data_IF_315638620430
#
_entry.id   IF_315638620430
#
_cell.length_a   1.000
_cell.length_b   1.000
_cell.length_c   1.000
_cell.angle_alpha   90.00
_cell.angle_beta   90.00
_cell.angle_gamma   90.00
#
_symmetry.space_group_name_H-M   'P 1'
#
loop_
_entity.id
_entity.type
_entity.pdbx_description
1 polymer ?
#
# COMPACT_ATOMS: atom_id res chain seq x y z
N UNK A 1 -9.94 -12.64 12.33
CA UNK A 1 -10.87 -13.73 11.46
C UNK A 1 -10.64 -13.19 10.04
N UNK A 2 -10.13 -14.18 9.62
CA UNK A 2 -10.27 -14.36 7.73
C UNK A 2 -11.42 -15.31 7.51
N UNK A 3 -12.63 -14.52 7.14
CA UNK A 3 -13.40 -15.48 6.65
C UNK A 3 -13.45 -15.54 5.02
N UNK A 4 -12.81 -16.95 4.85
CA UNK A 4 -12.42 -17.32 3.73
C UNK A 4 -13.48 -18.25 3.31
N UNK A 5 -14.65 -18.06 2.09
CA UNK A 5 -14.96 -18.92 1.71
C UNK A 5 -14.89 -19.64 0.30
N UNK A 6 -14.94 -20.65 0.14
CA UNK A 6 -14.85 -21.35 -1.64
C UNK A 6 -15.87 -20.88 -2.21
N UNK A 7 -15.60 -20.38 -3.01
CA UNK A 7 -16.55 -19.95 -3.92
C UNK A 7 -17.11 -20.76 -4.67
N UNK A 8 -16.03 -22.06 -4.83
CA UNK A 8 -16.79 -23.13 -5.82
C UNK A 8 -17.86 -24.26 -4.68
N UNK A 9 -17.99 -24.11 -3.56
CA UNK A 9 -18.71 -24.67 -2.93
C UNK A 9 -20.10 -23.85 -2.38
N UNK A 10 -19.69 -22.37 -2.64
CA UNK A 10 -20.73 -21.79 -2.54
C UNK A 10 -21.70 -21.69 -3.06
N UNK A 11 -22.58 -21.60 -2.79
CA UNK A 11 -23.99 -20.81 -3.81
C UNK A 11 -24.30 -20.17 -3.83
N UNK A 12 -23.79 -19.09 -3.03
CA UNK A 12 -23.76 -17.43 -3.08
C UNK A 12 -23.82 -16.91 -4.30
N UNK A 13 -23.24 -17.30 -5.68
CA UNK A 13 -23.88 -16.43 -6.17
C UNK A 13 -25.24 -16.83 -7.40
N UNK A 14 -25.22 -17.90 -7.17
CA UNK A 14 -26.92 -18.58 -7.80
C UNK A 14 -28.09 -18.07 -6.99
N UNK A 15 -27.92 -17.55 -5.57
CA UNK A 15 -29.05 -16.84 -4.86
C UNK A 15 -29.02 -15.53 -4.78
N UNK A 16 -30.07 -15.25 -4.97
CA UNK A 16 -30.68 -13.70 -4.42
C UNK A 16 -29.56 -12.52 -3.89
N UNK A 17 -29.33 -12.73 -2.45
CA UNK A 17 -28.75 -12.55 -1.67
C UNK A 17 -27.18 -12.11 -2.63
N UNK A 18 -26.78 -12.64 -3.48
CA UNK A 18 -25.78 -12.64 -4.05
C UNK A 18 -25.68 -10.55 -4.84
N UNK A 19 -26.12 -10.17 -5.59
CA UNK A 19 -27.11 -9.13 -6.15
C UNK A 19 -27.09 -8.17 -4.94
N UNK A 20 -27.67 -8.40 -4.07
CA UNK A 20 -28.37 -7.46 -2.50
C UNK A 20 -26.69 -7.26 -2.19
N UNK A 21 -25.95 -8.53 -1.69
CA UNK A 21 -24.74 -8.03 -1.42
C UNK A 21 -23.78 -7.44 -1.91
N UNK A 22 -23.47 -7.40 -3.72
CA UNK A 22 -22.99 -6.54 -4.49
C UNK A 22 -23.42 -5.12 -4.52
N UNK A 23 -24.84 -4.91 -4.28
CA UNK A 23 -25.65 -3.45 -4.55
C UNK A 23 -24.84 -2.03 -2.86
N UNK A 24 -25.12 -3.75 -2.38
CA UNK A 24 -24.64 -3.00 -0.22
C UNK A 24 -23.23 -2.32 -0.34
N UNK A 25 -22.63 -3.36 -0.84
CA UNK A 25 -21.03 -3.31 -1.20
C UNK A 25 -20.61 -1.99 -1.65
N UNK A 26 -21.39 -1.83 -3.25
CA UNK A 26 -21.04 -0.98 -3.69
C UNK A 26 -21.56 0.52 -3.43
N UNK A 27 -22.77 0.66 -2.77
CA UNK A 27 -22.95 1.74 -2.19
C UNK A 27 -22.08 2.21 -1.02
N UNK A 28 -21.39 1.29 -0.13
CA UNK A 28 -21.08 1.34 0.56
C UNK A 28 -19.11 1.76 0.34
N UNK A 29 -18.55 1.27 -1.04
CA UNK A 29 -17.60 1.56 -1.31
C UNK A 29 -17.37 3.33 -2.33
N UNK A 30 -18.64 3.11 -2.72
CA UNK A 30 -18.96 4.15 -3.54
C UNK A 30 -20.02 5.24 -2.73
N UNK A 31 -19.40 6.00 -1.90
CA UNK A 31 -20.71 6.95 -0.82
C UNK A 31 -20.41 8.10 -2.23
N UNK A 32 -22.01 8.50 -2.80
CA UNK A 32 -21.86 10.11 -3.84
C UNK A 32 -21.45 10.99 -3.28
N UNK A 33 -20.88 11.21 -2.32
CA UNK A 33 -20.43 12.31 -1.35
C UNK A 33 -19.00 12.72 -1.81
N UNK A 34 -18.33 11.34 -1.81
CA UNK A 34 -16.89 11.57 -1.69
C UNK A 34 -16.06 11.54 -3.75
N UNK A 35 -15.25 12.68 -4.14
CA UNK A 35 -14.51 11.96 -5.27
C UNK A 35 -13.64 10.77 -4.99
N UNK A 36 -13.81 10.14 -6.10
CA UNK A 36 -13.33 8.42 -5.95
C UNK A 36 -11.42 8.78 -6.02
N UNK A 37 -10.88 9.71 -6.08
CA UNK A 37 -9.56 9.85 -6.02
C UNK A 37 -8.85 10.51 -4.86
N UNK A 38 -7.31 9.76 -4.51
CA UNK A 38 -6.92 9.86 -3.71
C UNK A 38 -5.67 11.26 -3.91
N UNK A 39 -5.64 12.26 -2.72
CA UNK A 39 -4.90 13.41 -3.13
C UNK A 39 -3.43 13.73 -2.40
N UNK A 40 -2.81 14.48 -3.19
CA UNK A 40 -1.21 14.37 -3.00
C UNK A 40 -1.21 15.23 -1.38
N UNK A 41 -0.49 15.04 -0.84
CA UNK A 41 -0.19 15.80 0.27
C UNK A 41 0.39 17.21 -0.25
N UNK A 42 0.14 18.36 0.19
CA UNK A 42 0.27 19.89 0.23
C UNK A 42 -0.69 20.31 -0.85
N UNK A 43 -1.61 19.41 -1.81
CA UNK A 43 -2.66 19.66 -2.66
C UNK A 43 -3.84 20.57 -2.14
N UNK A 44 -4.24 21.61 -2.62
CA UNK A 44 -5.45 22.63 -1.72
C UNK A 44 -6.25 21.63 -2.23
N UNK A 45 -7.46 20.64 -1.33
CA UNK A 45 -8.53 20.48 -1.45
C UNK A 45 -9.80 20.99 -1.63
N UNK A 46 -10.75 21.10 -2.84
CA UNK A 46 -11.60 21.96 -2.52
C UNK A 46 -13.06 21.19 -2.17
N UNK A 47 -13.61 21.36 -0.51
CA UNK A 47 -14.82 20.97 -0.29
C UNK A 47 -16.05 21.75 -0.32
N UNK A 48 -17.03 21.34 -1.38
CA UNK A 48 -18.00 21.64 -1.27
C UNK A 48 -18.99 21.19 -0.35
N UNK A 49 -19.17 22.81 0.15
CA UNK A 49 -20.90 22.21 1.10
C UNK A 49 -22.13 21.12 0.96
N UNK A 50 -22.60 20.42 0.96
CA UNK A 50 -23.84 19.66 0.61
C UNK A 50 -25.25 21.23 1.09
N UNK A 51 -25.96 21.55 0.26
CA UNK A 51 -27.06 22.45 0.05
C UNK A 51 -27.73 22.30 1.69
N UNK A 52 -28.01 23.32 2.20
CA UNK A 52 -28.34 23.33 3.66
C UNK A 52 -27.69 23.00 5.10
N UNK A 53 -25.87 22.73 4.48
CA UNK A 53 -25.43 22.22 5.79
C UNK A 53 -25.03 23.80 6.78
N UNK A 54 -25.43 23.60 7.71
CA UNK A 54 -25.07 24.41 8.64
C UNK A 54 -23.83 24.39 9.42
N UNK A 55 -22.94 23.39 9.56
CA UNK A 55 -21.52 23.07 9.96
C UNK A 55 -21.10 22.36 9.25
N UNK A 56 -19.40 22.46 8.83
CA UNK A 56 -18.83 21.47 8.13
C UNK A 56 -17.13 21.60 8.80
N UNK A 57 -16.93 20.04 9.24
CA UNK A 57 -15.54 20.36 10.18
C UNK A 57 -14.58 19.00 9.33
N UNK A 58 -13.70 19.12 8.90
CA UNK A 58 -12.84 18.46 8.75
C UNK A 58 -11.80 17.56 9.80
N UNK A 59 -12.01 16.10 10.08
CA UNK A 59 -11.23 15.65 11.13
C UNK A 59 -10.15 14.53 10.08
N UNK A 60 -8.88 15.52 10.94
CA UNK A 60 -7.55 14.85 9.93
C UNK A 60 -7.45 13.28 10.52
N UNK A 61 -6.03 12.39 9.91
CA UNK A 61 -5.92 11.29 10.38
C UNK A 61 -5.30 11.31 11.92
N UNK A 62 -5.10 12.55 12.45
CA UNK A 62 -4.36 12.37 13.78
C UNK A 62 -5.62 12.93 14.88
N UNK A 63 -6.68 12.61 14.39
CA UNK A 63 -7.81 12.86 15.46
C UNK A 63 -8.16 14.62 15.44
N UNK A 64 -7.39 15.42 15.37
CA UNK A 64 -7.71 16.72 15.12
C UNK A 64 -8.94 17.72 14.01
N UNK A 65 -9.65 18.55 14.84
CA UNK A 65 -10.67 19.34 13.85
C UNK A 65 -10.64 20.16 13.35
N UNK A 66 -10.59 20.65 12.13
CA UNK A 66 -10.31 21.69 11.52
C UNK A 66 -12.08 22.06 11.05
N UNK A 67 -12.60 23.23 11.62
CA UNK A 67 -13.84 23.73 11.38
C UNK A 67 -13.72 24.62 10.28
N UNK A 68 -14.72 24.18 8.54
CA UNK A 68 -14.95 25.25 7.53
C UNK A 68 -15.63 26.06 7.56
N UNK A 69 -15.78 26.81 7.33
CA UNK A 69 -16.77 27.87 7.01
C UNK A 69 -18.13 26.99 5.99
N UNK A 70 -19.38 26.91 6.97
CA UNK A 70 -20.55 26.78 6.29
C UNK A 70 -21.32 27.68 5.25
N UNK A 71 -21.51 27.04 4.19
CA UNK A 71 -22.28 27.55 2.96
C UNK A 71 -21.57 28.19 2.12
N UNK A 72 -20.26 27.66 2.09
CA UNK A 72 -19.38 28.29 1.04
C UNK A 72 -18.18 27.42 0.59
N UNK A 73 -18.34 27.34 -0.69
CA UNK A 73 -16.79 26.64 -1.24
C UNK A 73 -15.54 26.74 -0.55
N UNK A 74 -15.17 25.74 0.31
CA UNK A 74 -13.42 26.21 1.00
C UNK A 74 -12.60 25.11 0.73
N UNK A 75 -11.59 25.73 0.77
CA UNK A 75 -10.08 25.43 0.20
C UNK A 75 -9.48 24.76 1.80
N UNK A 76 -9.30 23.54 1.86
CA UNK A 76 -8.72 22.59 2.52
C UNK A 76 -7.16 22.59 2.01
N UNK A 77 -6.18 23.15 2.81
CA UNK A 77 -4.55 23.28 2.20
C UNK A 77 -4.27 22.53 3.90
N UNK A 78 -4.43 21.84 4.54
CA UNK A 78 -3.84 21.15 5.57
C UNK A 78 -3.78 19.73 5.33
N UNK A 79 -3.41 19.14 4.13
CA UNK A 79 -2.80 17.75 4.10
C UNK A 79 -1.95 17.03 4.07
N UNK A 80 -1.16 18.10 5.05
CA UNK A 80 0.42 17.52 5.63
C UNK A 80 0.37 15.67 6.02
N UNK A 81 -0.31 15.47 7.12
CA UNK A 81 -0.90 13.70 7.15
C UNK A 81 -1.01 13.26 6.43
N UNK A 82 -0.12 12.12 5.68
CA UNK A 82 -0.68 11.26 4.98
C UNK A 82 -1.75 10.22 5.75
N UNK A 83 -3.31 10.07 5.34
CA UNK A 83 -3.89 9.17 5.46
C UNK A 83 -5.59 8.98 5.17
N UNK A 84 -6.49 8.67 6.08
CA UNK A 84 -7.72 8.74 6.58
C UNK A 84 -8.20 10.19 6.56
N UNK A 85 -8.65 11.01 5.53
CA UNK A 85 -9.89 12.20 6.68
C UNK A 85 -11.46 11.98 6.52
N UNK A 86 -11.62 13.11 7.46
CA UNK A 86 -13.31 12.89 7.50
C UNK A 86 -13.88 14.16 7.67
N UNK A 87 -14.63 14.42 6.65
CA UNK A 87 -15.85 15.53 6.53
C UNK A 87 -16.76 14.58 7.03
N UNK A 88 -17.10 16.05 8.36
CA UNK A 88 -18.21 15.83 8.89
C UNK A 88 -18.75 17.07 8.99
N UNK A 89 -20.57 16.74 8.12
CA UNK A 89 -21.36 18.06 7.82
C UNK A 89 -22.59 17.73 8.44
N UNK A 90 -23.27 19.25 9.01
CA UNK A 90 -24.25 19.02 10.09
C UNK A 90 -25.31 19.51 9.12
N UNK A 91 -26.80 18.77 8.54
CA UNK A 91 -28.04 19.09 7.44
C UNK A 91 -28.77 19.35 7.91
N UNK A 92 -29.58 19.97 8.08
CA UNK A 92 -31.23 20.15 9.05
C UNK A 92 -31.07 19.34 10.11
N UNK A 93 -30.14 19.55 11.31
CA UNK A 93 -29.76 18.42 12.43
C UNK A 93 -29.22 16.86 12.34
N UNK A 94 -29.07 16.59 11.11
CA UNK A 94 -28.41 15.06 10.90
C UNK A 94 -26.81 15.17 10.51
N UNK A 95 -26.35 14.76 11.49
CA UNK A 95 -24.67 14.79 10.75
C UNK A 95 -24.27 13.54 9.83
N UNK A 96 -24.08 14.19 8.93
CA UNK A 96 -23.25 13.37 7.24
C UNK A 96 -21.76 13.27 7.43
N UNK A 97 -21.52 12.39 7.54
CA UNK A 97 -19.92 11.96 7.04
C UNK A 97 -19.61 11.63 5.56
N UNK A 98 -18.41 11.84 5.34
CA UNK A 98 -18.17 11.67 4.06
C UNK A 98 -15.83 11.48 4.39
N UNK A 99 -15.39 10.48 3.50
CA UNK A 99 -14.13 10.26 3.82
C UNK A 99 -13.66 10.60 2.48
N UNK A 100 -12.41 11.28 2.94
CA UNK A 100 -11.40 11.11 1.59
C UNK A 100 -9.94 10.53 2.25
N UNK A 101 -9.01 10.07 0.89
CA UNK A 101 -7.64 9.84 1.77
C UNK A 101 -6.69 10.85 1.13
N UNK A 102 -5.90 10.69 1.75
CA UNK A 102 -4.49 11.66 1.23
C UNK A 102 -3.08 10.45 1.37
N UNK A 103 -2.57 10.36 0.14
CA UNK A 103 -1.49 9.48 0.23
C UNK A 103 -0.48 10.09 -0.82
N UNK A 104 0.59 9.39 -0.86
CA UNK A 104 1.72 9.26 -1.87
C UNK A 104 1.91 8.06 -3.22
N UNK A 105 0.62 7.96 -2.83
CA UNK A 105 0.27 6.76 -4.52
C UNK A 105 -0.53 8.42 -5.31
N UNK A 106 0.32 8.05 -6.45
CA UNK A 106 -0.35 8.67 -7.62
C UNK A 106 -0.41 8.23 -9.14
N UNK A 107 -1.25 8.05 -10.11
CA UNK A 107 -0.92 7.92 -11.58
C UNK A 107 0.10 7.50 -11.86
N UNK A 108 0.90 8.63 -11.95
CA UNK A 108 2.61 8.24 -12.09
C UNK A 108 3.54 7.30 -11.51
N UNK A 109 3.11 6.85 -9.87
CA UNK A 109 3.67 5.22 -9.92
C UNK A 109 3.02 4.70 -10.10
N UNK A 110 1.89 4.61 -10.49
CA UNK A 110 1.66 3.18 -11.58
C UNK A 110 2.24 3.27 -12.85
N UNK A 111 2.25 4.22 -13.38
CA UNK A 111 3.11 4.25 -14.78
C UNK A 111 4.74 4.13 -14.58
N UNK A 112 4.36 2.48 -14.82
CA UNK A 112 5.98 1.83 -14.70
C UNK A 112 6.67 1.94 -16.46
N UNK A 113 6.17 2.44 -16.55
CA UNK A 113 7.13 3.15 -18.05
C UNK A 113 8.56 3.22 -18.14
N UNK A 114 9.25 2.76 -18.11
CA UNK A 114 10.58 3.54 -17.62
C UNK A 114 10.67 4.89 -18.51
N UNK A 115 11.57 5.89 -17.80
CA UNK A 115 11.62 6.75 -18.64
C UNK A 115 12.71 6.89 -19.66
N UNK A 116 12.64 7.14 -21.36
CA UNK A 116 13.27 7.12 -22.09
C UNK A 116 15.33 7.79 -21.94
N UNK A 117 14.52 8.19 -20.81
CA UNK A 117 16.09 9.05 -20.31
C UNK A 117 16.27 9.41 -19.19
N UNK A 118 17.08 8.66 -18.11
CA UNK A 118 16.90 9.07 -16.58
C UNK A 118 18.51 9.96 -16.73
N UNK A 119 18.37 11.18 -16.76
CA UNK A 119 19.41 12.10 -16.07
C UNK A 119 20.13 11.67 -14.91
N UNK A 120 20.78 10.87 -14.23
CA UNK A 120 21.49 10.67 -13.04
C UNK A 120 22.42 12.13 -13.27
N UNK A 121 22.44 12.56 -11.78
CA UNK A 121 23.69 13.47 -11.67
C UNK A 121 24.59 12.98 -12.30
N UNK A 122 26.08 13.20 -12.35
CA UNK A 122 27.00 12.24 -12.22
C UNK A 122 27.78 12.64 -10.63
N UNK A 123 27.04 11.43 -10.48
CA UNK A 123 27.72 10.71 -8.99
C UNK A 123 29.34 10.33 -9.53
N UNK A 124 29.87 10.78 -8.56
CA UNK A 124 31.37 10.62 -8.74
C UNK A 124 31.53 8.85 -8.01
N UNK A 125 31.16 7.99 -8.94
CA UNK A 125 31.32 6.87 -8.49
C UNK A 125 32.94 6.56 -7.92
N UNK A 126 33.22 6.91 -6.36
CA UNK A 126 34.19 6.34 -6.01
C UNK A 126 34.01 5.17 -5.84
N UNK A 127 34.64 4.16 -6.65
CA UNK A 127 34.68 2.65 -6.31
C UNK A 127 35.41 2.40 -5.22
N UNK A 128 34.85 2.65 -4.14
CA UNK A 128 35.28 1.79 -2.91
C UNK A 128 34.95 0.07 -3.01
N UNK A 129 36.15 -0.67 -3.87
CA UNK A 129 36.31 -2.11 -4.03
C UNK A 129 35.79 -2.30 -2.72
N UNK A 130 35.24 -2.96 -2.02
CA UNK A 130 34.86 -3.65 -0.71
C UNK A 130 35.68 -5.10 -0.94
N UNK A 131 36.50 -4.46 -0.21
CA UNK A 131 38.06 -5.76 -0.08
C UNK A 131 37.02 -6.65 0.95
N UNK A 132 36.39 -7.12 -0.35
CA UNK A 132 35.63 -8.62 0.42
C UNK A 132 36.72 -9.61 1.17
N UNK A 133 37.28 -9.10 2.43
CA UNK A 133 37.55 -9.95 3.39
C UNK A 133 37.73 -11.52 3.82
N UNK A 134 38.47 -12.07 3.00
CA UNK A 134 38.50 -13.35 3.60
C UNK A 134 36.81 -14.00 3.81
N UNK A 135 36.48 -14.40 3.21
CA UNK A 135 35.53 -15.78 2.74
C UNK A 135 36.75 -16.56 3.17
N UNK A 136 37.17 -17.21 3.98
CA UNK A 136 38.17 -18.43 4.28
C UNK A 136 37.57 -19.79 3.26
N UNK A 137 38.40 -19.98 2.58
CA UNK A 137 38.18 -21.06 1.34
C UNK A 137 38.23 -22.52 1.91
N UNK A 138 37.29 -22.50 2.97
CA UNK A 138 37.93 -24.10 3.68
C UNK A 138 36.82 -25.16 2.97
N UNK A 139 36.46 -25.00 1.77
CA UNK A 139 35.84 -25.91 0.90
C UNK A 139 37.06 -26.87 0.58
N UNK A 140 38.25 -26.38 0.10
CA UNK A 140 39.31 -27.02 -0.32
C UNK A 140 39.48 -28.22 0.74
N UNK A 141 39.57 -27.97 2.04
CA UNK A 141 40.16 -29.13 3.15
C UNK A 141 39.11 -30.15 2.81
N UNK A 142 37.98 -29.64 3.21
CA UNK A 142 36.64 -30.67 2.73
C UNK A 142 36.67 -31.56 2.11
N UNK A 143 36.78 -31.20 0.79
CA UNK A 143 36.98 -31.59 -0.65
C UNK A 143 38.26 -32.89 -0.18
N UNK A 144 39.29 -32.80 0.09
CA UNK A 144 40.27 -33.22 0.48
C UNK A 144 39.64 -34.36 1.22
N UNK A 145 39.80 -34.11 2.54
CA UNK A 145 39.37 -35.25 3.56
C UNK A 145 38.12 -36.29 2.42
N UNK A 146 36.97 -35.52 2.21
CA UNK A 146 35.98 -36.46 1.24
C UNK A 146 36.63 -37.44 0.37
N UNK A 147 37.42 -37.10 -0.56
CA UNK A 147 38.92 -37.91 -1.30
C UNK A 147 39.47 -38.80 -0.58
N UNK A 148 39.95 -38.13 0.89
CA UNK A 148 41.05 -39.29 1.35
C UNK A 148 39.68 -40.47 1.76
N UNK A 149 38.49 -40.85 2.22
CA UNK A 149 37.79 -41.20 2.85
C UNK A 149 37.19 -42.01 1.61
N UNK A 150 37.09 -42.02 0.13
CA UNK A 150 36.28 -42.17 -0.73
C UNK A 150 37.50 -43.38 -1.16
N UNK A 151 39.09 -43.23 -1.19
CA UNK A 151 39.95 -43.86 -1.73
C UNK A 151 40.60 -44.75 -0.93
N UNK A 152 40.28 -44.29 1.01
CA UNK A 152 40.52 -45.76 1.90
C UNK A 152 38.92 -46.52 1.71
N UNK A 153 38.01 -46.32 1.56
CA UNK A 153 36.73 -47.08 1.21
C UNK A 153 37.15 -47.85 0.22
N UNK A 154 37.67 -47.60 -1.05
CA UNK A 154 37.88 -48.51 -2.45
C UNK A 154 38.81 -49.11 -2.09
N UNK A 155 40.11 -48.51 -1.64
CA UNK A 155 41.18 -49.44 -1.29
C UNK A 155 40.83 -50.88 -0.16
N UNK A 156 40.09 -50.43 0.92
CA UNK A 156 39.90 -51.66 1.83
C UNK A 156 38.35 -52.56 1.07
N UNK A 157 37.50 -52.31 0.24
CA UNK A 157 36.59 -52.95 -0.60
C UNK A 157 38.10 -53.68 -1.68
N UNK A 158 38.89 -53.33 -2.57
CA UNK A 158 39.62 -53.71 -3.23
C UNK A 158 40.75 -54.84 -2.64
N UNK A 159 40.93 -54.15 -0.97
CA UNK A 159 42.11 -55.53 -0.28
C UNK A 159 41.23 -56.34 0.35
N UNK A 160 39.74 -56.78 -0.29
CA UNK A 160 39.28 -57.83 0.63
C UNK A 160 38.97 -57.82 1.97
N UNK A 161 37.90 -57.25 2.77
CA UNK A 161 36.87 -58.01 3.67
C UNK A 161 36.25 -58.40 2.97
#
# INVERSE_FOLDING_TARGET
MLVGFDLHESDLPLRIAFPILVQNLSEWLLPPSVPSHSFHPDEPITIVPESGATSVSVVRPDGSRRPLAAGSIATFGDTDPTGLYTVEQTIAGKLQRSWFSVNLFSEPISQLKPPDRLTLPPTRTTITQATHHGQLEIWPWIALAALAVVTAEWLAFHRGL
#
